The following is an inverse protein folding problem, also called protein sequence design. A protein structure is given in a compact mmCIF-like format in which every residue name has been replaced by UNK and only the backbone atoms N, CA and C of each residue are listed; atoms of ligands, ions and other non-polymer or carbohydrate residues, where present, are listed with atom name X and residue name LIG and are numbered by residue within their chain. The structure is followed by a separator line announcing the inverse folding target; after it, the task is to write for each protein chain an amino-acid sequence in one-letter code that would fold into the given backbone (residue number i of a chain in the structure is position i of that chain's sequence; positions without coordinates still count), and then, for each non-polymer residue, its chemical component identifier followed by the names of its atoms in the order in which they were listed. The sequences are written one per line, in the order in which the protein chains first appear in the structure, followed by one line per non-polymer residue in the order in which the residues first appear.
data_IF_898229015785
#
_entry.id   IF_898229015785
#
_cell.length_a   1.000
_cell.length_b   1.000
_cell.length_c   1.000
_cell.angle_alpha   90.00
_cell.angle_beta   90.00
_cell.angle_gamma   90.00
#
_symmetry.space_group_name_H-M   'P 1'
#
loop_
_entity.id
_entity.type
_entity.pdbx_description
1 polymer ?
#
# COMPACT_ATOMS: atom_id res chain seq x y z
N UNK A 1 -0.51 24.06 -3.75
CA UNK A 1 0.37 23.07 -3.45
C UNK A 1 0.71 22.69 -2.26
N UNK A 2 0.98 21.87 -1.67
CA UNK A 2 1.30 21.46 0.06
C UNK A 2 2.23 20.07 -0.31
N UNK A 3 3.39 19.83 -0.07
CA UNK A 3 4.03 18.25 -0.08
C UNK A 3 3.71 18.11 1.28
N UNK A 4 3.57 16.53 1.50
CA UNK A 4 4.13 15.69 2.56
C UNK A 4 5.06 14.78 2.37
N UNK A 5 6.07 14.55 3.23
CA UNK A 5 7.30 13.53 3.34
C UNK A 5 6.24 12.34 4.06
N UNK A 6 5.81 11.07 3.95
CA UNK A 6 5.39 10.02 4.04
C UNK A 6 6.01 8.76 4.16
N UNK A 7 5.56 8.13 5.44
CA UNK A 7 6.00 6.98 5.93
C UNK A 7 5.74 6.21 6.91
N UNK A 8 5.10 5.05 7.41
CA UNK A 8 4.60 4.54 8.22
C UNK A 8 3.12 5.17 8.84
N UNK A 9 2.36 5.01 9.88
CA UNK A 9 0.91 5.38 9.60
C UNK A 9 1.07 6.48 10.30
N UNK A 10 1.49 7.35 10.48
CA UNK A 10 1.86 8.91 11.34
C UNK A 10 1.48 10.09 10.64
N UNK A 11 1.91 10.02 8.88
CA UNK A 11 1.84 10.72 8.28
C UNK A 11 0.24 10.56 7.30
N UNK A 12 0.20 9.60 7.18
CA UNK A 12 -1.20 9.11 6.39
C UNK A 12 -2.71 9.84 7.64
N UNK A 13 -2.55 9.45 8.41
CA UNK A 13 -3.64 10.42 9.59
C UNK A 13 -3.67 11.83 9.55
N UNK A 14 -2.34 12.29 9.12
CA UNK A 14 -2.20 13.40 9.44
C UNK A 14 -2.79 14.48 8.36
N UNK A 15 -2.39 13.55 6.33
CA UNK A 15 -2.90 13.78 5.24
C UNK A 15 -4.54 13.62 5.58
N UNK A 16 -5.09 12.74 5.87
CA UNK A 16 -6.18 12.38 6.07
C UNK A 16 -6.86 13.85 7.20
N UNK A 17 -6.62 14.17 7.35
CA UNK A 17 -7.04 15.50 8.55
C UNK A 17 -7.03 16.28 6.99
N UNK A 18 -5.62 16.44 6.66
CA UNK A 18 -5.66 18.36 5.74
C UNK A 18 -6.85 18.05 4.82
N UNK A 19 -7.24 16.34 3.83
CA UNK A 19 -7.92 16.27 3.02
C UNK A 19 -9.30 17.00 3.36
N UNK A 20 -9.61 17.24 4.43
CA UNK A 20 -10.73 17.79 4.83
C UNK A 20 -11.21 19.42 4.74
N UNK A 21 -9.66 20.39 4.18
CA UNK A 21 -9.63 21.41 4.28
C UNK A 21 -8.76 21.78 3.12
N UNK A 22 -8.26 21.04 2.16
CA UNK A 22 -7.29 20.80 0.97
C UNK A 22 -7.60 20.18 0.12
N UNK A 23 -7.94 20.33 -1.41
CA UNK A 23 -7.90 19.76 -2.32
C UNK A 23 -7.49 19.02 -2.66
N UNK A 24 -7.61 17.56 -2.91
CA UNK A 24 -6.59 16.38 -3.38
C UNK A 24 -5.34 16.63 -4.20
N UNK A 25 -6.11 17.43 -5.22
CA UNK A 25 -5.11 17.75 -6.76
C UNK A 25 -4.13 18.89 -6.16
N UNK A 26 -4.21 19.43 -5.23
CA UNK A 26 -3.07 20.72 -4.43
C UNK A 26 -2.24 19.77 -3.58
N UNK A 27 -2.21 18.43 -2.93
CA UNK A 27 -1.40 17.09 -1.85
C UNK A 27 -0.71 16.64 -2.75
N UNK A 28 0.84 16.94 -2.73
CA UNK A 28 2.06 15.95 -3.09
C UNK A 28 2.05 15.31 -1.72
N UNK A 29 2.65 14.11 -2.42
CA UNK A 29 3.16 13.44 -1.35
C UNK A 29 4.76 12.60 -1.98
N UNK A 30 5.38 12.63 -1.29
CA UNK A 30 6.90 12.24 -1.35
C UNK A 30 6.90 10.33 -0.35
N UNK A 31 7.26 9.87 -0.87
CA UNK A 31 6.62 8.67 -0.19
C UNK A 31 7.59 7.72 -0.14
N UNK A 32 8.23 7.18 1.60
CA UNK A 32 9.28 6.07 1.69
C UNK A 32 8.88 4.80 1.16
N UNK A 33 10.52 4.42 0.44
CA UNK A 33 10.39 3.11 -0.28
C UNK A 33 11.40 2.25 0.75
N UNK A 34 12.01 2.77 1.79
CA UNK A 34 12.89 1.87 2.45
C UNK A 34 12.35 0.47 3.21
N UNK A 35 10.58 0.24 3.09
CA UNK A 35 10.58 -1.08 3.21
C UNK A 35 10.12 -1.59 2.00
N UNK A 36 10.38 -1.23 1.05
CA UNK A 36 9.79 -2.42 0.03
C UNK A 36 10.39 -3.18 -0.16
N UNK A 37 9.65 -4.68 -0.91
CA UNK A 37 9.86 -5.61 -0.22
C UNK A 37 9.66 -6.97 -1.71
N UNK A 38 9.92 -7.83 -2.40
CA UNK A 38 9.55 -8.62 -2.84
C UNK A 38 8.98 -9.69 -1.98
N UNK A 39 8.11 -10.65 -2.00
CA UNK A 39 7.13 -11.42 -0.84
C UNK A 39 6.32 -11.97 -1.89
N UNK A 40 6.63 -13.68 -1.70
CA UNK A 40 5.83 -14.57 -2.74
C UNK A 40 5.32 -13.86 -4.34
N UNK A 41 6.93 -13.69 -4.74
CA UNK A 41 6.82 -13.82 -6.15
C UNK A 41 6.57 -12.13 -6.82
N UNK A 42 5.63 -10.85 -5.89
CA UNK A 42 5.35 -9.81 -5.68
C UNK A 42 5.68 -8.53 -4.97
N UNK A 43 6.00 -7.46 -6.02
CA UNK A 43 6.71 -6.36 -5.15
C UNK A 43 5.36 -5.28 -4.08
N UNK A 44 5.63 -5.37 -2.75
CA UNK A 44 4.88 -5.01 -1.71
C UNK A 44 5.96 -3.35 -1.34
N UNK A 45 5.08 -2.43 -1.48
CA UNK A 45 5.23 -1.23 -1.16
C UNK A 45 4.50 -0.28 -0.38
N UNK A 46 4.61 -0.90 1.37
CA UNK A 46 3.54 -0.88 2.37
C UNK A 46 3.37 0.65 2.38
N UNK A 47 3.90 1.75 2.56
CA UNK A 47 3.93 3.34 2.57
C UNK A 47 3.22 3.59 1.05
N UNK A 48 3.25 3.68 0.09
CA UNK A 48 2.88 3.75 -1.07
C UNK A 48 1.60 3.08 -1.45
N UNK A 49 1.46 1.95 -1.35
CA UNK A 49 -0.10 1.40 -1.01
C UNK A 49 -0.85 2.16 -0.02
N UNK A 50 -0.06 2.73 0.91
CA UNK A 50 -1.22 3.05 1.89
C UNK A 50 -1.58 4.55 1.94
N UNK A 51 -0.70 4.92 1.14
CA UNK A 51 -1.22 6.64 0.51
C UNK A 51 -2.32 6.66 -0.87
N UNK A 52 -1.88 5.39 -1.55
CA UNK A 52 -2.64 5.11 -2.66
C UNK A 52 -4.26 4.45 -1.73
N UNK A 53 -4.43 3.54 -1.13
CA UNK A 53 -5.44 3.67 -0.55
C UNK A 53 -6.22 4.38 0.20
N UNK A 54 -5.22 5.21 1.14
CA UNK A 54 -6.03 6.85 1.55
C UNK A 54 -6.79 7.24 0.60
N UNK A 55 -6.00 7.98 -0.47
CA UNK A 55 -6.84 8.96 -1.59
C UNK A 55 -7.55 8.12 -1.91
N UNK A 56 -7.69 6.39 -2.51
CA UNK A 56 -8.31 5.96 -2.98
C UNK A 56 -9.91 5.91 -2.41
N UNK A 57 -9.80 6.03 -0.71
CA UNK A 57 -10.99 5.83 0.16
C UNK A 57 -11.12 4.13 0.21
N UNK A 58 -10.07 3.54 0.19
CA UNK A 58 -9.84 1.81 0.25
C UNK A 58 -9.43 1.92 1.76
N UNK A 59 -8.31 2.69 2.33
CA UNK A 59 -7.59 2.25 3.62
C UNK A 59 -8.03 1.86 4.49
N UNK A 60 -7.75 0.65 4.89
CA UNK A 60 -8.40 0.37 6.15
C UNK A 60 -7.90 1.29 7.57
N UNK A 61 -8.73 1.90 8.15
CA UNK A 61 -8.39 2.95 8.78
C UNK A 61 -8.44 2.38 10.56
N UNK A 62 -8.64 1.36 10.76
CA UNK A 62 -8.14 0.12 11.96
C UNK A 62 -6.90 0.01 12.25
N UNK A 63 -6.18 -0.40 11.17
CA UNK A 63 -4.99 -0.85 11.03
C UNK A 63 -3.87 0.03 10.66
N UNK A 64 -4.12 0.96 9.44
CA UNK A 64 -3.69 2.05 9.18
C UNK A 64 -2.78 1.21 8.06
N UNK A 65 -2.94 -0.44 6.94
CA UNK A 65 -3.02 -0.72 6.50
C UNK A 65 -3.26 -1.91 5.88
N UNK A 66 -2.96 -1.97 4.43
CA UNK A 66 -3.99 -2.74 3.56
C UNK A 66 -5.70 -2.09 3.62
N UNK A 67 -6.39 -3.25 2.37
CA UNK A 67 -7.40 -2.26 2.06
C UNK A 67 -8.46 -3.21 3.26
N UNK A 68 -9.14 -1.66 3.37
CA UNK A 68 -10.54 -2.30 4.23
C UNK A 68 -11.15 -3.07 3.64
N UNK A 69 -11.81 -4.19 4.93
CA UNK A 69 -12.64 -5.22 4.51
C UNK A 69 -12.34 -6.24 3.39
N UNK A 70 -11.02 -6.55 3.78
CA UNK A 70 -10.20 -7.51 2.58
C UNK A 70 -10.36 -8.31 3.05
N UNK A 71 -10.14 -9.62 2.66
CA UNK A 71 -9.81 -11.18 2.92
C UNK A 71 -8.64 -11.47 2.93
N UNK A 72 -8.14 -12.79 3.28
CA UNK A 72 -7.06 -13.42 3.40
C UNK A 72 -6.65 -14.70 3.18
N UNK A 73 -7.47 -15.34 2.20
CA UNK A 73 -7.35 -16.73 1.47
C UNK A 73 -6.37 -17.36 1.12
N UNK A 74 -5.92 -16.64 0.15
CA UNK A 74 -4.59 -16.60 -0.67
C UNK A 74 -3.39 -16.44 0.54
N UNK A 75 -3.59 -15.65 1.28
CA UNK A 75 -2.08 -16.02 2.46
C UNK A 75 -2.57 -17.14 3.59
N UNK A 76 -3.45 -17.22 4.02
CA UNK A 76 -4.04 -18.54 4.93
C UNK A 76 -3.37 -19.69 4.26
N UNK A 77 -3.61 -19.96 2.47
CA UNK A 77 -3.21 -21.40 1.64
C UNK A 77 -1.90 -20.65 1.43
N UNK A 78 -0.99 -20.56 1.01
CA UNK A 78 0.79 -19.89 0.88
C UNK A 78 0.87 -20.54 2.39
N UNK A 79 0.53 -20.04 3.18
CA UNK A 79 1.42 -20.48 4.71
C UNK A 79 1.23 -21.72 5.30
N UNK A 80 -0.45 -22.50 4.70
CA UNK A 80 -0.28 -23.83 4.94
C UNK A 80 0.12 -24.41 3.89
N UNK A 81 0.61 -24.42 2.36
CA UNK A 81 1.69 -24.63 1.56
C UNK A 81 3.09 -24.64 2.03
N UNK A 82 3.37 -24.12 3.03
CA UNK A 82 4.57 -24.04 3.71
C UNK A 82 5.49 -22.40 3.16
N UNK A 83 4.77 -21.48 2.50
CA UNK A 83 5.53 -20.55 1.65
C UNK A 83 5.51 -19.66 3.00
N UNK A 84 6.60 -19.11 3.03
CA UNK A 84 6.86 -17.85 4.50
C UNK A 84 6.34 -16.07 3.93
N UNK A 85 5.07 -15.96 4.34
CA UNK A 85 4.11 -14.38 3.86
C UNK A 85 4.62 -14.18 5.28
N UNK A 86 5.62 -13.79 6.46
CA UNK A 86 5.68 -13.13 7.31
C UNK A 86 4.73 -11.75 7.92
N UNK A 87 3.88 -11.53 6.52
CA UNK A 87 3.26 -10.01 6.55
C UNK A 87 2.22 -10.88 6.03
N UNK A 88 0.82 -10.83 6.91
CA UNK A 88 -0.51 -10.87 6.17
C UNK A 88 -0.71 -10.30 5.01
N UNK A 89 -1.74 -10.59 3.88
CA UNK A 89 -1.54 -9.77 2.44
C UNK A 89 -2.93 -10.61 1.95
N UNK A 90 -3.47 -9.22 2.60
CA UNK A 90 -5.22 -9.48 1.83
C UNK A 90 -5.18 -9.55 0.55
N UNK A 91 -5.92 -10.00 -0.02
CA UNK A 91 -6.57 -11.26 -1.28
C UNK A 91 -6.75 -9.61 -2.67
N UNK A 92 -7.11 -8.59 -2.51
CA UNK A 92 -7.38 -7.25 -2.89
C UNK A 92 -6.06 -6.19 -2.96
N UNK A 93 -5.02 -6.35 -1.98
CA UNK A 93 -4.30 -5.57 -1.67
C UNK A 93 -2.73 -6.36 -2.70
N UNK A 94 -2.93 -7.77 -2.66
CA UNK A 94 -1.79 -8.51 -3.88
C UNK A 94 -2.16 -8.30 -4.91
N UNK A 95 -3.14 -7.76 -5.69
CA UNK A 95 -3.87 -7.66 -6.45
C UNK A 95 -3.12 -5.81 -6.82
N UNK A 96 -3.12 -5.34 -6.11
CA UNK A 96 -2.09 -4.05 -7.06
C UNK A 96 -0.72 -4.59 -6.43
N UNK A 97 0.15 -5.18 -5.67
CA UNK A 97 1.37 -6.25 -5.61
C UNK A 97 1.30 -6.78 -7.16
N UNK A 98 0.50 -7.84 -7.16
CA UNK A 98 0.91 -8.43 -8.92
C UNK A 98 1.20 -7.35 -9.86
N UNK A 99 0.10 -6.04 -10.14
CA UNK A 99 -0.12 -5.76 -11.32
C UNK A 99 1.41 -4.49 -11.19
N UNK A 100 1.78 -4.31 -10.05
CA UNK A 100 3.10 -3.48 -9.59
C UNK A 100 4.28 -4.21 -10.65
N UNK A 101 3.93 -5.36 -9.81
CA UNK A 101 5.38 -6.46 -10.12
C UNK A 101 5.51 -6.73 -11.33
N UNK A 102 4.20 -7.33 -12.28
CA UNK A 102 4.10 -6.72 -13.65
C UNK A 102 5.37 -5.77 -14.29
N UNK A 103 4.48 -4.38 -13.55
CA UNK A 103 5.31 -3.55 -14.70
C UNK A 103 6.54 -3.56 -14.51
N UNK A 104 7.00 -3.40 -13.33
CA UNK A 104 8.72 -3.72 -13.10
C UNK A 104 9.40 -4.67 -13.52
N UNK A 105 8.72 -6.10 -13.96
CA UNK A 105 9.34 -7.07 -14.42
C UNK A 105 9.85 -6.40 -16.14
N UNK A 106 8.39 -5.46 -16.78
CA UNK A 106 8.60 -5.12 -18.18
C UNK A 106 9.54 -4.05 -18.29
N UNK A 107 10.20 -3.83 -17.49
CA UNK A 107 11.35 -2.04 -17.12
C UNK A 107 10.74 -0.86 -16.69
N UNK A 108 9.27 -1.08 -16.36
CA UNK A 108 8.77 0.26 -15.69
C UNK A 108 9.55 0.55 -14.77
N UNK A 109 9.37 1.79 -14.52
CA UNK A 109 9.83 2.05 -12.70
C UNK A 109 9.14 2.37 -12.62
N UNK A 110 8.75 2.30 -10.26
CA UNK A 110 7.73 2.48 -9.09
C UNK A 110 6.72 3.96 -9.50
N UNK A 111 7.68 4.77 -10.63
CA UNK A 111 6.56 6.37 -10.87
C UNK A 111 6.67 6.03 -12.57
#
# INVERSE_FOLDING_TARGET
MITFLSGGTGTPKLIQGMRSIVPDEEIGVVVNTGEDIWMSGNHISPDVDTVIYLFSGRLNTATWWGIDNDSFCTHEELVRLGVDEYIAIGDRDRAFQIARGELLRRGATLT
#
